data_IF_932869902930
#
_entry.id   IF_932869902930
#
_cell.length_a   1.000
_cell.length_b   1.000
_cell.length_c   1.000
_cell.angle_alpha   90.00
_cell.angle_beta   90.00
_cell.angle_gamma   90.00
#
_symmetry.space_group_name_H-M   'P 1'
#
loop_
_entity.id
_entity.type
_entity.pdbx_description
1 polymer ?
#
# COMPACT_ATOMS: atom_id res chain seq x y z
N UNK A 1 23.80 7.75 17.09
CA UNK A 1 22.62 7.10 17.05
C UNK A 1 22.64 6.67 18.65
N UNK A 2 21.22 7.22 19.42
CA UNK A 2 21.51 7.08 21.05
C UNK A 2 21.49 5.23 20.90
N UNK A 3 21.80 5.00 22.18
CA UNK A 3 21.95 3.17 22.70
C UNK A 3 21.62 3.28 23.92
N UNK A 4 21.38 1.87 24.13
CA UNK A 4 20.64 1.29 25.58
C UNK A 4 19.54 1.33 25.82
N UNK A 5 18.99 0.94 27.25
CA UNK A 5 17.59 0.60 27.55
C UNK A 5 16.89 2.25 27.29
N UNK A 6 15.79 1.91 26.97
CA UNK A 6 14.85 3.43 27.11
C UNK A 6 14.37 3.58 28.94
N UNK A 7 15.41 5.13 28.69
CA UNK A 7 14.53 5.68 29.98
C UNK A 7 13.13 5.21 30.69
N UNK A 8 12.70 5.10 31.65
CA UNK A 8 11.16 4.67 31.90
C UNK A 8 10.57 6.04 32.36
N UNK A 9 10.62 6.76 32.71
CA UNK A 9 10.38 8.21 32.56
C UNK A 9 9.77 8.92 30.76
N UNK A 10 10.54 8.09 30.45
CA UNK A 10 9.82 8.86 28.86
C UNK A 10 8.87 7.91 28.06
N UNK A 11 9.01 6.70 28.45
CA UNK A 11 6.90 6.16 28.63
C UNK A 11 6.41 6.09 29.25
N UNK A 12 6.72 6.79 30.44
CA UNK A 12 5.45 7.21 31.28
C UNK A 12 5.16 8.52 31.57
N UNK A 13 5.85 9.20 30.90
CA UNK A 13 5.35 11.13 30.43
C UNK A 13 3.81 11.06 29.79
N UNK A 14 3.25 12.44 30.36
CA UNK A 14 2.35 12.29 29.68
C UNK A 14 2.32 13.29 28.23
N UNK A 15 1.22 13.15 27.61
CA UNK A 15 1.02 13.71 26.21
C UNK A 15 1.44 15.14 26.06
N UNK A 16 2.01 15.98 26.91
CA UNK A 16 2.84 17.65 26.75
C UNK A 16 3.75 17.19 26.34
N UNK A 17 4.53 16.38 26.35
CA UNK A 17 5.98 16.58 25.72
C UNK A 17 6.31 14.98 24.52
N UNK A 18 6.46 15.58 23.41
CA UNK A 18 6.65 14.98 22.34
C UNK A 18 8.23 14.13 22.47
N UNK A 19 8.46 12.93 21.91
CA UNK A 19 10.49 12.33 21.77
C UNK A 19 10.27 11.58 20.61
N UNK A 20 10.65 12.23 19.85
CA UNK A 20 10.84 11.44 18.67
C UNK A 20 12.38 10.40 18.86
N UNK A 21 12.39 8.92 19.18
CA UNK A 21 13.15 7.99 19.60
C UNK A 21 13.44 7.41 18.03
N UNK A 22 12.89 7.52 16.68
CA UNK A 22 12.93 6.96 15.87
C UNK A 22 14.45 6.35 14.97
N UNK A 23 14.70 5.33 14.56
CA UNK A 23 16.09 5.24 13.74
C UNK A 23 17.33 5.43 14.99
N UNK A 24 17.01 5.13 16.12
CA UNK A 24 18.44 4.87 17.18
C UNK A 24 18.33 3.27 17.24
N UNK A 25 19.16 3.36 18.19
CA UNK A 25 19.86 1.25 18.67
C UNK A 25 18.97 1.13 19.77
N UNK A 26 18.19 1.50 20.48
CA UNK A 26 18.02 1.07 22.21
C UNK A 26 17.81 -0.83 22.02
N UNK A 27 18.11 -0.96 23.48
CA UNK A 27 18.10 -2.54 23.90
C UNK A 27 16.79 -2.09 24.54
N UNK A 28 15.83 -3.25 24.97
CA UNK A 28 15.09 -3.95 26.04
C UNK A 28 13.60 -2.83 25.45
N UNK A 29 13.36 -3.29 24.56
CA UNK A 29 11.96 -2.04 24.18
C UNK A 29 10.69 -2.82 24.44
N UNK A 30 10.57 -2.80 25.80
CA UNK A 30 8.84 -3.13 26.18
C UNK A 30 7.93 -2.45 25.38
N UNK A 31 7.60 -3.22 24.47
CA UNK A 31 6.33 -2.89 23.30
C UNK A 31 5.60 -2.38 24.34
N UNK A 32 5.25 -0.93 24.31
CA UNK A 32 4.00 -0.15 24.73
C UNK A 32 2.53 -0.96 24.46
N UNK A 33 2.03 -1.31 25.46
CA UNK A 33 0.72 -1.95 25.18
C UNK A 33 -0.17 -0.69 24.35
N UNK A 34 -0.27 0.57 24.45
CA UNK A 34 -0.71 1.54 23.65
C UNK A 34 0.52 2.30 23.24
N UNK A 35 0.46 2.49 21.49
CA UNK A 35 1.47 3.72 21.10
C UNK A 35 0.67 4.80 21.14
N UNK A 36 1.69 6.08 22.19
CA UNK A 36 1.54 7.37 22.16
C UNK A 36 1.85 8.10 20.97
N UNK A 37 0.78 8.72 20.29
CA UNK A 37 0.82 9.85 19.77
C UNK A 37 1.90 11.06 19.43
N UNK A 38 2.40 10.97 20.85
CA UNK A 38 3.95 11.78 21.52
C UNK A 38 5.41 11.24 21.49
N UNK A 39 5.25 9.77 21.50
CA UNK A 39 6.23 8.95 20.95
C UNK A 39 6.52 8.46 20.44
N UNK A 40 7.87 8.77 19.53
CA UNK A 40 8.26 7.62 17.79
C UNK A 40 9.27 7.06 18.32
N UNK A 41 8.20 5.64 18.13
CA UNK A 41 9.81 4.43 18.19
C UNK A 41 9.83 3.90 17.04
N UNK A 42 9.45 4.53 15.63
CA UNK A 42 9.91 3.77 14.37
C UNK A 42 11.01 3.34 14.36
N UNK A 43 11.38 1.54 14.22
CA UNK A 43 13.03 1.28 13.85
C UNK A 43 13.76 1.94 15.00
N UNK A 44 13.64 1.87 16.28
CA UNK A 44 14.27 2.13 17.53
C UNK A 44 14.95 1.03 18.07
N UNK A 45 15.29 -0.26 17.98
CA UNK A 45 15.57 -1.36 18.34
C UNK A 45 16.36 -1.94 17.83
N UNK A 46 17.35 -2.46 18.21
CA UNK A 46 18.51 -3.72 17.85
C UNK A 46 18.49 -5.05 18.26
N UNK A 47 18.02 -6.07 16.66
CA UNK A 47 17.58 -7.29 17.29
C UNK A 47 17.46 -7.89 15.55
N UNK A 48 18.19 -8.44 15.32
CA UNK A 48 17.78 -9.47 14.03
C UNK A 48 17.66 -9.43 12.59
N UNK A 49 18.40 -9.67 11.82
CA UNK A 49 18.42 -9.63 10.46
C UNK A 49 17.95 -8.30 9.74
N UNK A 50 16.41 -7.70 10.09
CA UNK A 50 16.58 -5.89 9.71
C UNK A 50 15.79 -5.69 11.01
N UNK A 51 15.87 -4.19 11.22
CA UNK A 51 15.61 -3.28 12.08
C UNK A 51 13.78 -3.07 12.02
N UNK A 52 13.13 -4.29 12.32
CA UNK A 52 11.74 -4.20 12.44
C UNK A 52 11.04 -2.90 13.10
N UNK A 53 10.24 -2.13 12.66
CA UNK A 53 9.72 -1.08 13.21
C UNK A 53 9.10 -1.88 14.73
N UNK A 54 9.17 -0.49 15.61
CA UNK A 54 8.35 -1.42 16.86
C UNK A 54 6.84 -1.27 16.81
N UNK A 55 6.25 -2.69 16.85
CA UNK A 55 4.72 -2.71 16.44
C UNK A 55 3.97 -2.35 17.22
N UNK A 56 3.43 -1.58 16.97
CA UNK A 56 2.13 -0.84 17.89
C UNK A 56 0.75 -1.26 17.97
N UNK A 57 0.50 -1.90 17.00
CA UNK A 57 -0.54 -2.74 16.65
C UNK A 57 -0.16 -4.05 16.08
N UNK A 58 -1.02 -5.00 16.48
CA UNK A 58 -1.34 -6.66 16.80
C UNK A 58 -0.93 -6.97 14.96
N UNK A 59 -0.27 -8.44 15.32
CA UNK A 59 0.40 -8.49 13.39
C UNK A 59 -0.61 -8.94 12.46
N UNK A 60 -1.44 -8.42 12.58
CA UNK A 60 -2.87 -8.94 11.68
C UNK A 60 -2.65 -8.53 10.47
N UNK A 61 -2.25 -8.78 9.40
CA UNK A 61 -2.80 -8.87 8.05
C UNK A 61 -4.01 -9.09 7.48
N UNK A 62 -5.48 -8.57 7.52
CA UNK A 62 -6.58 -9.48 6.85
C UNK A 62 -6.19 -9.96 5.61
N UNK A 63 -5.70 -9.57 4.45
CA UNK A 63 -5.44 -9.56 3.22
C UNK A 63 -4.30 -9.41 2.64
N UNK A 64 -3.31 -10.35 2.01
CA UNK A 64 -2.22 -9.89 1.02
C UNK A 64 -2.86 -8.86 0.19
N UNK A 65 -1.49 -7.68 -0.12
CA UNK A 65 -1.43 -6.58 -0.78
C UNK A 65 -0.43 -6.88 -1.93
N UNK A 66 -0.81 -6.69 -3.12
CA UNK A 66 -0.49 -6.97 -4.44
C UNK A 66 0.06 -5.28 -4.73
N UNK A 67 -0.83 -4.20 -4.69
CA UNK A 67 -0.84 -3.16 -4.95
C UNK A 67 -1.28 -2.22 -3.55
N UNK A 68 -0.88 -0.91 -3.67
CA UNK A 68 -1.42 0.12 -2.90
C UNK A 68 -1.00 1.26 -3.22
N UNK A 69 -1.78 2.36 -3.14
CA UNK A 69 -1.97 3.77 -3.80
C UNK A 69 -2.64 4.68 -2.76
N UNK A 70 -1.52 5.92 -2.54
CA UNK A 70 -1.99 6.90 -1.70
C UNK A 70 -1.99 8.09 -2.05
N UNK A 71 -2.69 8.94 -1.48
CA UNK A 71 -2.92 10.03 -1.60
C UNK A 71 -2.23 11.15 -0.37
N UNK A 72 -0.57 11.34 -0.81
CA UNK A 72 -0.23 11.46 0.03
C UNK A 72 -0.61 13.50 0.69
N UNK A 73 -1.26 13.82 2.14
CA UNK A 73 -1.77 15.05 2.45
C UNK A 73 -3.26 14.76 2.16
N UNK A 74 -3.86 14.27 1.52
CA UNK A 74 -5.40 14.04 0.39
C UNK A 74 -6.19 13.47 1.20
N UNK A 75 -7.71 13.70 0.50
CA UNK A 75 -8.46 13.11 0.91
C UNK A 75 -8.28 11.51 -0.06
N UNK A 76 -9.45 10.41 0.10
CA UNK A 76 -9.29 9.45 -0.86
C UNK A 76 -9.79 9.87 -2.13
N UNK A 77 -9.33 9.54 -3.37
CA UNK A 77 -9.69 10.05 -4.80
C UNK A 77 -9.36 9.08 -5.56
N UNK A 78 -10.08 9.46 -6.76
CA UNK A 78 -10.17 7.63 -7.84
C UNK A 78 -9.31 8.99 -9.25
N UNK A 79 -8.20 8.10 -9.62
CA UNK A 79 -7.48 8.59 -10.77
C UNK A 79 -7.73 7.32 -12.03
N UNK A 80 -8.55 8.01 -12.89
CA UNK A 80 -8.57 6.37 -13.88
C UNK A 80 -9.50 5.28 -13.31
N UNK A 81 -8.57 4.44 -13.39
CA UNK A 81 -9.51 3.03 -12.33
C UNK A 81 -8.40 2.84 -11.11
N UNK A 82 -7.91 3.69 -10.67
CA UNK A 82 -7.16 3.30 -9.68
C UNK A 82 -7.64 4.20 -8.32
N UNK A 83 -8.18 3.55 -7.29
CA UNK A 83 -8.33 4.32 -6.09
C UNK A 83 -7.19 4.71 -5.24
N UNK A 84 -7.11 5.86 -4.90
CA UNK A 84 -6.27 6.46 -3.86
C UNK A 84 -6.59 6.64 -2.10
N UNK A 85 -5.96 5.84 -1.66
CA UNK A 85 -6.25 5.93 -0.07
C UNK A 85 -6.40 7.28 0.34
N UNK A 86 -6.75 7.57 1.44
CA UNK A 86 -6.38 9.25 1.86
C UNK A 86 -5.18 8.81 3.22
N UNK A 87 -4.58 9.99 2.92
CA UNK A 87 -3.40 10.38 4.10
C UNK A 87 -3.85 11.83 4.20
N UNK A 88 -5.01 12.21 4.95
CA UNK A 88 -5.91 13.39 4.94
C UNK A 88 -5.28 13.80 7.04
N UNK A 89 -4.97 12.68 7.81
CA UNK A 89 -5.12 12.72 8.73
C UNK A 89 -3.96 14.12 9.07
N UNK A 90 -4.43 14.60 9.78
CA UNK A 90 -3.02 15.96 10.94
C UNK A 90 -2.24 14.67 11.01
N UNK A 91 -1.06 15.55 10.80
CA UNK A 91 0.37 15.51 11.12
C UNK A 91 0.54 16.04 12.47
N UNK A 92 2.02 15.70 12.86
CA UNK A 92 2.49 16.15 14.28
C UNK A 92 3.83 15.71 14.23
N UNK A 93 4.78 16.23 15.25
CA UNK A 93 6.22 16.46 15.60
C UNK A 93 7.18 15.07 15.71
N UNK A 94 6.07 14.20 15.89
CA UNK A 94 6.71 12.84 16.52
C UNK A 94 5.54 11.38 16.34
N UNK A 95 4.75 11.50 15.05
CA UNK A 95 3.44 10.81 15.11
C UNK A 95 3.96 9.33 14.64
N UNK A 96 4.01 8.63 15.71
CA UNK A 96 4.33 6.68 14.62
C UNK A 96 2.89 5.72 15.43
N UNK A 97 1.85 6.23 15.10
CA UNK A 97 0.42 5.56 15.77
C UNK A 97 0.05 4.96 14.48
N UNK A 98 0.15 3.45 14.97
CA UNK A 98 -0.76 2.55 13.23
C UNK A 98 -2.74 2.95 13.47
N UNK A 99 -2.75 3.37 12.43
CA UNK A 99 -4.31 3.91 12.09
C UNK A 99 -4.78 2.81 11.19
N UNK A 100 -4.20 2.25 10.34
CA UNK A 100 -4.76 1.39 9.42
C UNK A 100 -4.04 0.04 9.27
N UNK A 101 -4.65 -0.81 8.67
CA UNK A 101 -3.88 -2.18 8.13
C UNK A 101 -2.81 -2.22 7.73
N UNK A 102 -3.19 -1.72 6.13
CA UNK A 102 -1.89 -1.69 5.14
C UNK A 102 -0.66 -0.81 5.08
N UNK A 103 -0.64 0.47 5.89
CA UNK A 103 0.44 1.43 5.46
C UNK A 103 -0.02 2.30 6.83
N UNK A 104 1.50 3.07 7.22
CA UNK A 104 1.35 4.11 7.92
C UNK A 104 2.60 4.96 8.06
N UNK A 105 2.46 6.06 9.04
CA UNK A 105 3.27 6.66 8.79
C UNK A 105 4.43 7.16 10.16
N UNK A 106 5.65 7.02 9.99
CA UNK A 106 6.43 7.84 10.91
C UNK A 106 7.10 9.07 10.54
N UNK A 107 6.84 10.44 11.15
CA UNK A 107 6.83 11.70 11.00
C UNK A 107 7.97 12.44 12.12
N UNK A 108 8.57 13.31 11.64
CA UNK A 108 9.19 13.82 12.43
C UNK A 108 9.99 15.14 12.25
N UNK A 109 10.18 15.62 13.12
CA UNK A 109 10.68 17.26 12.93
C UNK A 109 9.41 18.44 13.72
N UNK A 110 9.40 19.22 14.24
CA UNK A 110 8.49 20.34 15.20
C UNK A 110 10.25 21.64 14.97
N UNK A 111 9.06 23.01 14.55
CA UNK A 111 9.96 24.07 14.31
C UNK A 111 9.79 24.78 16.11
N UNK A 112 10.52 24.75 16.67
CA UNK A 112 10.81 25.40 18.05
C UNK A 112 9.51 26.82 18.01
N UNK A 113 9.34 27.04 19.33
CA UNK A 113 8.11 28.14 19.53
C UNK A 113 7.30 28.56 18.36
N UNK A 114 7.07 27.49 17.41
CA UNK A 114 5.91 27.50 16.51
C UNK A 114 5.10 26.87 17.45
N UNK A 115 3.76 27.25 17.48
CA UNK A 115 2.30 26.33 17.40
C UNK A 115 2.29 25.83 15.80
N UNK A 116 2.03 24.17 16.20
CA UNK A 116 1.62 23.33 15.62
C UNK A 116 0.08 23.83 14.61
N UNK A 117 0.33 24.01 13.37
CA UNK A 117 -0.76 23.91 12.33
C UNK A 117 -0.51 22.50 11.81
N UNK A 118 -1.89 22.70 10.82
CA UNK A 118 -2.47 21.44 10.17
C UNK A 118 -1.55 21.41 8.78
N UNK A 119 -1.08 22.81 7.86
CA UNK A 119 -0.27 23.38 7.39
C UNK A 119 1.16 23.11 7.65
N UNK A 120 1.76 22.92 8.32
CA UNK A 120 2.87 22.47 8.88
C UNK A 120 3.21 20.92 8.65
N UNK A 121 2.18 20.30 8.29
CA UNK A 121 2.87 18.66 7.77
C UNK A 121 1.45 18.45 6.85
N UNK A 122 0.89 19.14 6.04
CA UNK A 122 0.07 19.55 4.59
C UNK A 122 0.12 20.38 4.00
N UNK A 123 0.26 20.34 2.89
CA UNK A 123 0.50 21.56 2.12
C UNK A 123 -0.65 21.56 1.41
N UNK A 124 -1.36 22.79 0.87
CA UNK A 124 -2.05 22.75 -0.22
C UNK A 124 -1.78 23.72 -1.33
N UNK A 125 -2.30 23.63 -2.32
CA UNK A 125 -2.10 24.49 -3.72
C UNK A 125 -2.17 25.42 -3.63
N UNK A 126 -1.22 26.72 -3.96
CA UNK A 126 -1.30 27.96 -3.92
C UNK A 126 -2.11 28.78 -4.98
N UNK A 127 -2.02 27.53 -6.44
CA UNK A 127 -2.77 28.22 -7.65
C UNK A 127 -3.36 27.31 -8.18
N UNK A 128 -4.41 27.52 -9.17
CA UNK A 128 -5.08 26.53 -10.22
C UNK A 128 -4.04 25.62 -10.88
N UNK A 129 -4.18 24.16 -10.86
CA UNK A 129 -3.47 22.79 -11.14
C UNK A 129 -3.79 22.48 -12.19
N UNK A 130 -2.74 23.14 -13.43
CA UNK A 130 -3.64 22.72 -14.96
C UNK A 130 -2.72 21.23 -15.86
N UNK A 131 -1.93 21.00 -14.15
CA UNK A 131 -1.93 19.39 -15.06
C UNK A 131 -2.43 18.24 -15.21
N UNK A 132 -2.60 17.52 -15.75
CA UNK A 132 -3.29 15.72 -15.43
C UNK A 132 -3.07 15.36 -14.10
N UNK A 133 -4.88 14.85 -13.62
CA UNK A 133 -4.40 14.19 -12.81
C UNK A 133 -4.22 14.90 -11.39
N UNK A 134 -5.11 16.32 -11.46
CA UNK A 134 -4.42 17.61 -10.63
C UNK A 134 -5.28 17.47 -9.14
N UNK A 135 -5.69 16.62 -9.32
CA UNK A 135 -6.61 15.92 -7.68
C UNK A 135 -5.64 15.10 -7.24
N UNK A 136 -4.24 14.32 -7.42
CA UNK A 136 -3.05 13.90 -6.86
C UNK A 136 -2.46 15.32 -6.05
N UNK A 137 -2.55 15.84 -6.85
CA UNK A 137 -1.21 17.35 -6.56
C UNK A 137 -2.16 18.64 -5.83
N UNK A 138 -2.80 18.96 -5.22
CA UNK A 138 -3.69 19.72 -4.59
C UNK A 138 -3.46 19.62 -3.18
N UNK A 139 -3.10 19.15 -2.53
CA UNK A 139 -2.59 18.68 -1.39
C UNK A 139 -1.47 17.63 -1.41
N UNK A 140 -0.40 17.78 -0.63
CA UNK A 140 0.56 16.93 -0.42
C UNK A 140 1.37 17.12 0.91
N UNK A 141 1.97 15.39 1.47
CA UNK A 141 2.10 15.80 2.73
C UNK A 141 3.46 15.83 2.92
N UNK A 142 3.83 16.63 3.96
CA UNK A 142 4.96 17.16 4.33
C UNK A 142 5.84 17.11 5.92
N UNK A 143 6.97 17.27 5.85
CA UNK A 143 7.30 17.39 7.09
C UNK A 143 8.42 18.42 7.45
N UNK A 144 8.98 18.74 8.20
CA UNK A 144 10.52 19.71 8.70
C UNK A 144 11.46 19.07 8.20
N UNK A 145 11.45 17.46 9.07
CA UNK A 145 12.62 16.90 8.95
C UNK A 145 12.80 15.56 8.12
N UNK A 146 11.87 14.39 8.69
CA UNK A 146 11.44 13.22 7.88
C UNK A 146 10.23 12.41 8.00
N UNK A 147 9.59 12.19 7.23
CA UNK A 147 8.51 11.38 6.67
C UNK A 147 9.06 9.79 5.87
N UNK A 148 8.40 9.06 7.18
CA UNK A 148 8.71 7.49 6.07
C UNK A 148 6.83 7.06 5.89
N UNK A 149 6.75 6.32 5.28
CA UNK A 149 5.45 5.07 4.70
C UNK A 149 6.39 3.98 4.89
N UNK A 150 5.30 3.35 5.89
CA UNK A 150 5.43 2.15 6.46
C UNK A 150 3.96 1.33 5.46
N UNK A 151 4.82 0.50 4.69
CA UNK A 151 3.42 -0.33 3.68
C UNK A 151 3.71 -1.71 4.23
N UNK A 152 2.94 -2.33 4.85
CA UNK A 152 2.51 -3.92 5.36
C UNK A 152 1.46 -4.16 4.64
N UNK A 153 2.02 -5.83 4.87
CA UNK A 153 0.96 -6.76 4.08
C UNK A 153 0.96 -6.65 3.01
N UNK A 154 2.69 -6.79 2.33
CA UNK A 154 2.60 -6.87 0.53
C UNK A 154 3.40 -8.05 0.88
N UNK A 155 3.21 -8.74 -0.37
CA UNK A 155 3.60 -10.17 -0.79
C UNK A 155 4.99 -10.05 -0.77
N UNK A 156 5.62 -11.11 -0.53
CA UNK A 156 7.21 -11.14 -0.75
C UNK A 156 7.63 -11.29 -2.69
N UNK A 157 8.11 -9.93 -3.59
CA UNK A 157 8.33 -9.98 -4.16
C UNK A 157 9.08 -8.70 -4.74
N UNK A 158 9.06 -8.49 -6.05
CA UNK A 158 9.72 -7.26 -6.47
C UNK A 158 7.77 -6.49 -7.27
N UNK A 159 8.51 -4.75 -7.03
CA UNK A 159 7.13 -4.15 -6.84
C UNK A 159 7.79 -3.01 -7.37
N UNK A 160 7.08 -2.47 -8.79
CA UNK A 160 7.18 -1.36 -9.15
C UNK A 160 6.70 -0.11 -8.69
N UNK A 161 7.81 0.89 -7.83
CA UNK A 161 7.11 2.18 -6.99
C UNK A 161 7.33 3.19 -7.76
N UNK A 162 6.02 4.14 -7.33
CA UNK A 162 6.13 5.66 -8.29
C UNK A 162 5.92 6.29 -7.26
N UNK A 163 6.69 7.36 -7.21
CA UNK A 163 6.78 8.36 -6.31
C UNK A 163 6.22 9.73 -7.48
N UNK A 164 5.05 10.62 -7.03
CA UNK A 164 4.57 11.62 -7.71
C UNK A 164 5.16 12.86 -6.49
N UNK A 165 5.46 13.80 -7.23
CA UNK A 165 6.38 15.07 -6.80
C UNK A 165 5.58 15.84 -7.90
N UNK A 166 5.46 17.37 -6.84
CA UNK A 166 4.76 18.87 -7.42
C UNK A 166 5.14 19.78 -6.46
N UNK A 167 6.13 20.45 -6.54
CA UNK A 167 6.32 22.32 -6.03
C UNK A 167 5.12 23.11 -5.93
N UNK A 168 4.35 22.83 -5.10
CA UNK A 168 2.82 23.51 -5.23
C UNK A 168 2.94 24.19 -3.73
N UNK A 169 4.04 24.96 -3.17
CA UNK A 169 3.95 25.56 -2.36
C UNK A 169 4.87 26.84 -2.48
N UNK A 170 6.67 26.42 -2.32
CA UNK A 170 7.61 27.30 -3.57
C UNK A 170 6.77 27.44 -5.11
N UNK A 171 7.43 29.26 -5.07
CA UNK A 171 6.73 30.23 -5.89
C UNK A 171 7.72 30.46 -7.29
N UNK A 172 7.39 30.91 -8.13
CA UNK A 172 8.37 31.18 -9.55
C UNK A 172 8.31 32.74 -9.85
N UNK A 173 7.15 33.44 -9.02
CA UNK A 173 6.50 34.66 -8.81
C UNK A 173 7.65 35.78 -8.25
N UNK A 174 7.53 36.90 -8.26
CA UNK A 174 8.03 38.20 -7.42
C UNK A 174 7.23 38.22 -6.00
N UNK A 175 7.81 36.80 -5.27
CA UNK A 175 7.20 37.06 -4.08
C UNK A 175 7.95 36.11 -3.09
N UNK A 176 8.06 36.11 -1.98
CA UNK A 176 8.92 36.04 -0.83
C UNK A 176 9.27 34.01 -0.91
N UNK A 177 7.90 33.71 -1.48
CA UNK A 177 8.12 32.16 -1.77
C UNK A 177 8.92 31.48 -3.11
N UNK A 178 9.76 32.84 -3.92
CA UNK A 178 10.02 32.37 -4.66
C UNK A 178 12.31 32.12 -4.64
N UNK A 179 12.41 32.70 -2.91
CA UNK A 179 13.36 32.07 -2.32
C UNK A 179 12.91 30.95 -1.82
N UNK A 180 12.65 30.39 -1.51
CA UNK A 180 12.78 28.81 -0.90
C UNK A 180 12.87 28.27 -2.42
N UNK A 181 13.82 27.17 -1.33
CA UNK A 181 14.74 25.98 -2.05
C UNK A 181 14.41 24.57 -1.25
N UNK A 182 13.45 23.35 -1.98
CA UNK A 182 12.91 22.43 -1.01
C UNK A 182 14.39 21.63 -1.63
N UNK A 183 15.11 20.81 -0.51
CA UNK A 183 16.27 19.36 -1.00
C UNK A 183 15.92 18.80 0.25
N UNK A 184 15.70 17.39 -0.54
CA UNK A 184 15.70 16.68 0.50
C UNK A 184 16.31 15.27 -0.14
N UNK A 185 16.31 13.57 0.56
CA UNK A 185 17.19 12.86 0.26
C UNK A 185 15.87 11.84 0.10
N UNK A 186 15.64 11.30 -0.96
CA UNK A 186 14.85 9.85 -0.67
C UNK A 186 15.26 8.57 -1.11
N UNK A 187 14.95 7.76 -0.03
CA UNK A 187 15.24 6.21 0.20
C UNK A 187 13.88 4.98 0.25
N UNK A 188 14.65 4.35 -0.32
CA UNK A 188 13.45 3.00 -0.83
C UNK A 188 14.16 1.63 0.04
N UNK A 189 13.17 1.12 0.71
CA UNK A 189 14.44 0.14 1.89
C UNK A 189 15.35 0.36 2.14
N UNK A 190 15.72 1.43 2.39
CA UNK A 190 16.62 2.31 3.68
C UNK A 190 17.93 2.74 2.17
N UNK A 191 18.07 2.31 0.86
CA UNK A 191 18.24 2.77 -0.18
C UNK A 191 18.47 3.97 -0.65
N UNK A 192 19.11 4.51 -1.05
CA UNK A 192 19.09 6.48 -1.42
C UNK A 192 18.81 5.84 -3.16
N UNK A 193 17.46 6.35 -3.37
CA UNK A 193 17.07 6.59 -4.80
C UNK A 193 16.86 7.78 -5.30
N UNK A 194 16.80 9.29 -4.87
CA UNK A 194 17.16 10.29 -5.20
C UNK A 194 18.19 11.27 -4.12
N UNK A 195 18.78 11.37 -4.27
CA UNK A 195 20.32 12.15 -3.44
C UNK A 195 19.78 13.81 -3.91
N UNK A 196 20.26 14.43 -2.94
CA UNK A 196 19.78 16.39 -2.69
C UNK A 196 18.93 16.69 -3.93
N UNK A 197 16.98 15.84 -4.09
CA UNK A 197 16.42 15.73 -4.85
C UNK A 197 15.55 17.20 -4.36
N UNK A 198 15.50 18.13 -5.62
CA UNK A 198 14.67 19.44 -6.14
C UNK A 198 13.69 19.22 -7.02
N UNK A 199 12.46 18.92 -6.04
CA UNK A 199 11.50 18.86 -7.09
C UNK A 199 11.06 19.90 -7.96
N UNK A 200 11.33 21.02 -7.85
CA UNK A 200 11.40 22.31 -8.96
C UNK A 200 12.67 21.61 -10.44
N UNK A 201 13.62 21.78 -9.55
CA UNK A 201 14.69 21.43 -11.09
C UNK A 201 14.16 20.71 -12.12
N UNK A 202 13.54 18.92 -11.20
CA UNK A 202 13.30 17.79 -11.72
C UNK A 202 12.19 17.96 -12.66
N UNK A 203 11.04 18.76 -12.15
CA UNK A 203 9.50 18.74 -12.54
C UNK A 203 10.09 20.28 -13.85
N UNK A 204 11.31 20.57 -13.74
CA UNK A 204 11.43 22.03 -14.65
C UNK A 204 10.43 23.16 -14.55
N UNK A 205 10.13 23.12 -13.12
CA UNK A 205 9.24 24.50 -12.46
C UNK A 205 8.11 24.43 -11.58
N UNK A 206 7.65 24.78 -10.56
CA UNK A 206 6.75 24.82 -9.93
C UNK A 206 5.01 24.65 -10.59
N UNK A 207 4.61 23.86 -9.70
CA UNK A 207 2.92 23.40 -10.20
C UNK A 207 3.34 22.17 -11.66
N UNK A 208 4.32 21.98 -11.44
CA UNK A 208 4.72 20.75 -12.88
C UNK A 208 4.82 19.03 -11.69
N UNK A 209 4.36 18.22 -12.58
CA UNK A 209 4.34 16.55 -11.90
C UNK A 209 5.61 16.13 -12.36
N UNK A 210 6.91 15.75 -11.48
CA UNK A 210 7.70 14.47 -11.36
C UNK A 210 7.60 13.39 -11.11
N UNK A 211 7.32 12.18 -11.76
CA UNK A 211 7.08 11.22 -10.74
C UNK A 211 8.39 10.39 -10.83
N UNK A 212 9.04 9.54 -10.36
CA UNK A 212 10.08 8.59 -10.40
C UNK A 212 9.69 7.28 -9.94
N UNK A 213 9.83 7.00 -11.13
CA UNK A 213 9.72 5.42 -11.03
C UNK A 213 11.08 4.18 -10.78
N UNK A 214 10.97 3.74 -9.55
CA UNK A 214 11.78 3.12 -8.66
C UNK A 214 11.66 1.51 -8.87
N UNK A 215 12.40 0.22 -8.88
CA UNK A 215 12.08 -0.76 -8.23
C UNK A 215 12.49 -1.64 -6.83
N UNK A 216 11.60 -2.17 -6.35
CA UNK A 216 11.98 -2.25 -4.71
C UNK A 216 11.90 -3.99 -4.54
N UNK A 217 12.79 -4.91 -3.93
CA UNK A 217 12.19 -5.93 -3.39
C UNK A 217 11.60 -6.04 -2.08
N UNK A 218 10.57 -6.88 -1.63
CA UNK A 218 10.33 -6.70 -0.55
C UNK A 218 10.01 -8.36 -0.12
N UNK A 219 11.01 -8.38 0.90
CA UNK A 219 11.37 -9.28 1.55
C UNK A 219 10.24 -10.00 2.99
N UNK A 220 10.30 -9.26 4.06
CA UNK A 220 9.59 -9.52 5.08
C UNK A 220 8.22 -8.52 4.93
N UNK A 221 7.61 -8.85 3.89
CA UNK A 221 6.16 -8.02 4.11
C UNK A 221 5.86 -6.85 3.96
N UNK A 222 6.64 -6.18 4.09
CA UNK A 222 7.27 -4.56 4.06
C UNK A 222 7.74 -4.26 2.77
N UNK A 223 7.10 -2.50 3.13
CA UNK A 223 8.02 -1.72 1.99
C UNK A 223 8.06 -0.44 2.80
N UNK A 224 9.53 -0.02 2.87
CA UNK A 224 9.72 1.62 3.72
C UNK A 224 10.43 2.39 2.35
N UNK A 225 9.95 3.62 2.73
CA UNK A 225 9.78 4.82 1.58
C UNK A 225 10.16 5.84 2.90
N UNK A 226 11.19 6.17 2.68
CA UNK A 226 11.84 7.18 3.68
C UNK A 226 12.12 8.46 3.03
N UNK A 227 11.54 10.25 3.07
CA UNK A 227 11.92 11.23 2.59
C UNK A 227 12.79 11.72 4.15
N UNK A 228 13.89 12.31 3.66
CA UNK A 228 14.73 12.93 4.95
C UNK A 228 15.39 14.36 4.40
N UNK A 229 15.34 15.55 5.04
CA UNK A 229 15.94 16.40 5.01
C UNK A 229 17.21 16.73 5.80
N UNK A 230 18.43 16.38 4.87
CA UNK A 230 19.65 15.93 5.08
C UNK A 230 20.14 18.01 5.34
N UNK A 231 19.79 19.12 5.75
CA UNK A 231 19.93 20.43 6.19
C UNK A 231 20.23 20.90 4.65
N UNK A 232 19.92 20.88 3.84
CA UNK A 232 19.46 21.65 2.62
C UNK A 232 18.61 22.30 1.99
N UNK A 233 19.17 23.53 1.75
CA UNK A 233 17.59 24.49 0.73
C UNK A 233 17.56 25.57 1.90
N UNK A 234 16.15 25.87 2.48
CA UNK A 234 15.86 26.89 2.98
C UNK A 234 15.21 26.83 4.33
N UNK A 235 15.41 27.70 5.29
CA UNK A 235 14.98 27.12 6.53
C UNK A 235 13.42 28.04 7.08
N UNK A 236 13.74 29.15 6.50
CA UNK A 236 13.32 29.99 7.03
C UNK A 236 12.14 30.90 6.00
N UNK A 237 12.33 30.01 4.93
CA UNK A 237 11.35 30.87 3.35
C UNK A 237 10.42 29.51 2.63
N UNK A 238 9.38 29.68 2.10
CA UNK A 238 8.71 30.89 2.48
C UNK A 238 8.68 31.02 3.96
N UNK A 239 8.59 30.18 4.44
CA UNK A 239 7.60 30.16 6.60
C UNK A 239 8.47 29.47 7.18
N UNK A 240 8.77 29.27 8.27
CA UNK A 240 9.50 28.80 9.24
C UNK A 240 8.94 27.02 9.13
N UNK A 241 9.50 25.54 8.93
CA UNK A 241 9.10 24.60 8.79
C UNK A 241 8.64 23.65 7.61
N UNK A 242 7.88 24.62 6.13
CA UNK A 242 7.68 23.97 5.40
C UNK A 242 8.63 23.84 4.38
N UNK A 243 9.93 23.08 4.92
CA UNK A 243 10.92 23.37 3.92
C UNK A 243 11.44 22.08 3.78
N UNK A 244 11.03 20.77 4.75
CA UNK A 244 11.55 19.56 4.63
C UNK A 244 10.93 18.75 3.22
N UNK A 245 11.02 17.83 3.07
CA UNK A 245 10.26 16.57 2.60
C UNK A 245 8.73 16.90 2.26
N UNK A 246 8.42 17.20 0.90
CA UNK A 246 7.57 16.75 0.41
C UNK A 246 6.57 15.59 -0.64
N UNK A 247 5.75 14.88 -0.77
CA UNK A 247 5.40 13.90 -1.43
C UNK A 247 3.49 14.11 -1.88
N UNK A 248 3.39 14.15 -2.82
CA UNK A 248 1.98 14.05 -3.15
C UNK A 248 1.26 12.63 -3.39
N UNK A 249 1.93 11.64 -4.05
CA UNK A 249 1.10 10.90 -4.37
C UNK A 249 2.24 9.61 -4.33
N UNK A 250 1.87 8.10 -4.06
CA UNK A 250 2.80 6.91 -3.74
C UNK A 250 1.80 6.26 -4.36
N UNK A 251 2.36 5.54 -6.09
CA UNK A 251 1.85 3.66 -6.26
C UNK A 251 2.91 2.73 -6.13
N UNK A 252 2.44 1.68 -5.59
CA UNK A 252 2.86 0.52 -5.08
C UNK A 252 2.31 -0.85 -5.95
N UNK A 253 2.84 -1.25 -7.00
CA UNK A 253 2.82 -2.15 -7.63
C UNK A 253 3.08 -3.64 -7.97
N UNK A 254 3.17 -4.60 -7.80
CA UNK A 254 3.50 -5.71 -7.72
C UNK A 254 3.76 -6.31 -9.13
N UNK A 255 4.92 -6.93 -9.23
CA UNK A 255 5.48 -7.20 -11.11
C UNK A 255 4.52 -8.65 -11.18
N UNK A 256 4.32 -9.24 -9.77
CA UNK A 256 3.43 -10.83 -9.91
C UNK A 256 2.42 -10.19 -9.77
N UNK A 257 1.46 -10.85 -10.82
CA UNK A 257 -0.16 -10.73 -10.74
C UNK A 257 -1.14 -11.88 -9.55
N UNK A 258 -1.79 -11.15 -8.66
CA UNK A 258 -2.64 -11.76 -7.82
C UNK A 258 -3.32 -13.27 -8.46
N UNK A 259 -3.23 -14.24 -7.58
CA UNK A 259 -4.26 -15.10 -7.91
C UNK A 259 -5.28 -15.12 -8.56
N UNK A 260 -6.26 -15.35 -9.52
CA UNK A 260 -7.13 -15.57 -10.07
C UNK A 260 -7.75 -16.28 -8.99
N UNK A 261 -9.14 -15.46 -8.30
CA UNK A 261 -9.96 -16.59 -7.29
C UNK A 261 -10.79 -16.93 -8.39
N UNK A 262 -10.71 -16.90 -9.34
CA UNK A 262 -12.53 -17.76 -10.22
C UNK A 262 -11.87 -19.12 -10.82
N UNK A 263 -10.80 -19.68 -10.82
CA UNK A 263 -10.81 -21.29 -11.30
C UNK A 263 -11.53 -22.43 -10.50
N UNK A 264 -11.04 -22.07 -8.76
CA UNK A 264 -11.48 -22.99 -7.86
C UNK A 264 -12.84 -23.55 -8.01
N UNK A 265 -14.02 -22.60 -7.88
CA UNK A 265 -15.16 -23.15 -7.84
C UNK A 265 -15.88 -23.71 -8.75
N UNK A 266 -15.45 -23.64 -10.53
CA UNK A 266 -15.55 -24.05 -11.17
C UNK A 266 -15.66 -25.83 -11.24
N UNK A 267 -14.59 -26.02 -11.22
CA UNK A 267 -14.01 -27.14 -10.98
C UNK A 267 -14.63 -28.59 -10.27
N UNK A 268 -15.26 -28.03 -8.65
CA UNK A 268 -16.10 -28.66 -7.65
C UNK A 268 -17.15 -28.79 -8.21
N UNK A 269 -18.12 -28.03 -8.75
CA UNK A 269 -19.43 -28.16 -9.75
C UNK A 269 -19.48 -29.33 -10.73
N UNK A 270 -18.08 -29.30 -11.37
CA UNK A 270 -18.31 -30.16 -12.93
C UNK A 270 -18.10 -31.37 -12.01
N UNK A 271 -17.23 -31.68 -11.01
CA UNK A 271 -16.94 -32.65 -10.39
C UNK A 271 -17.74 -33.74 -9.70
N UNK A 272 -18.98 -32.93 -8.70
CA UNK A 272 -19.87 -33.45 -8.65
C UNK A 272 -21.17 -33.88 -9.29
N UNK A 273 -21.67 -32.89 -10.60
CA UNK A 273 -22.50 -33.36 -11.68
C UNK A 273 -22.32 -34.96 -12.05
N UNK A 274 -20.83 -35.14 -12.95
CA UNK A 274 -20.06 -35.99 -13.27
C UNK A 274 -20.34 -37.62 -12.45
N UNK A 275 -20.39 -37.36 -11.04
CA UNK A 275 -19.99 -38.33 -10.34
C UNK A 275 -21.80 -38.74 -10.08
N UNK A 276 -22.50 -38.00 -9.81
CA UNK A 276 -23.91 -38.01 -9.50
C UNK A 276 -24.55 -38.49 -10.82
N UNK A 277 -23.96 -38.36 -12.24
CA UNK A 277 -24.76 -39.07 -13.51
C UNK A 277 -24.13 -40.56 -13.71
N UNK A 278 -22.46 -40.56 -13.36
CA UNK A 278 -22.23 -42.10 -12.82
C UNK A 278 -22.89 -43.18 -11.98
N UNK A 279 -23.12 -42.66 -10.65
CA UNK A 279 -24.01 -43.32 -10.07
C UNK A 279 -25.36 -43.38 -10.41
N UNK A 280 -25.81 -42.87 -11.22
CA UNK A 280 -27.24 -43.20 -11.69
C UNK A 280 -27.07 -44.26 -13.12
N UNK A 281 -25.88 -43.86 -13.73
CA UNK A 281 -25.99 -45.12 -14.88
C UNK A 281 -25.55 -46.61 -14.00
N UNK A 282 -24.74 -46.38 -13.34
CA UNK A 282 -24.57 -47.59 -12.24
C UNK A 282 -25.89 -48.26 -11.65
N UNK A 283 -26.52 -47.19 -11.27
CA UNK A 283 -28.17 -47.75 -10.52
C UNK A 283 -29.14 -48.48 -11.57
N UNK A 284 -29.29 -48.08 -12.92
CA UNK A 284 -29.33 -47.67 -13.67
C UNK A 284 -29.15 -49.34 -14.71
N UNK A 285 -27.77 -49.11 -14.70
CA UNK A 285 -27.31 -50.98 -15.12
C UNK A 285 -27.72 -52.03 -13.97
N UNK A 286 -27.57 -51.91 -12.77
CA UNK A 286 -27.55 -53.10 -12.12
C UNK A 286 -29.28 -53.34 -12.13
N UNK A 287 -30.42 -51.93 -11.97
CA UNK A 287 -31.69 -52.17 -11.99
C UNK A 287 -31.86 -53.17 -13.56
N UNK A 288 -31.59 -52.93 -14.60
CA UNK A 288 -31.57 -53.84 -15.71
C UNK A 288 -30.87 -55.24 -15.98
N UNK A 289 -29.98 -55.19 -14.95
CA UNK A 289 -29.38 -56.44 -14.40
C UNK A 289 -30.03 -57.58 -14.10
N UNK A 290 -30.78 -57.02 -12.83
CA UNK A 290 -32.02 -57.51 -12.05
C UNK A 290 -33.12 -57.79 -12.58
N UNK A 291 -33.41 -56.89 -14.24
CA UNK A 291 -34.68 -57.43 -14.83
C UNK A 291 -35.65 -56.65 -14.38
N UNK A 292 -35.42 -55.51 -13.60
CA UNK A 292 -36.69 -54.62 -13.35
C UNK A 292 -37.47 -53.81 -13.87
N UNK A 293 -36.79 -53.37 -15.12
CA UNK A 293 -36.67 -52.44 -16.35
C UNK A 293 -37.09 -53.36 -17.33
N UNK A 294 -37.41 -54.59 -17.61
CA UNK A 294 -37.70 -55.57 -19.00
C UNK A 294 -39.17 -56.14 -19.24
N UNK A 295 -40.02 -55.18 -19.46
CA UNK A 295 -41.54 -55.53 -20.31
C UNK A 295 -41.27 -56.75 -20.99
N UNK A 296 -41.97 -57.83 -21.16
CA UNK A 296 -42.33 -59.01 -21.54
C UNK A 296 -42.77 -58.48 -22.79
N UNK A 297 -42.14 -58.70 -24.12
CA UNK A 297 -42.76 -58.96 -25.36
C UNK A 297 -43.46 -60.23 -25.54
N UNK A 298 -44.69 -59.58 -25.60
CA UNK A 298 -45.26 -61.31 -26.21
C UNK A 298 -45.33 -61.71 -27.38
N UNK A 299 -45.40 -62.81 -27.39
CA UNK A 299 -44.93 -63.51 -29.45
C UNK A 299 -46.65 -63.43 -29.71
N UNK A 300 -46.55 -63.75 -30.97
CA UNK A 300 -47.71 -63.52 -31.90
C UNK A 300 -47.70 -65.02 -32.69
N UNK A 301 -48.27 -65.89 -32.76
CA UNK A 301 -48.63 -66.86 -33.37
C UNK A 301 -49.39 -66.54 -34.60
N UNK A 302 -49.31 -67.22 -35.64
CA UNK A 302 -50.08 -67.58 -36.94
C UNK A 302 -50.14 -66.19 -37.96
N UNK A 303 -49.78 -66.56 -38.88
CA UNK A 303 -50.17 -67.47 -40.25
C UNK A 303 -49.67 -67.41 -41.63
N UNK A 304 -49.24 -68.78 -41.96
CA UNK A 304 -48.39 -69.19 -43.38
C UNK A 304 -49.11 -68.59 -44.52
N UNK A 305 -47.97 -68.61 -45.65
CA UNK A 305 -47.98 -68.51 -46.94
C UNK A 305 -46.89 -67.93 -47.92
N UNK A 306 -46.27 -68.94 -48.16
CA UNK A 306 -45.88 -68.97 -49.47
C UNK A 306 -44.14 -67.91 -50.48
N UNK A 307 -43.17 -68.93 -50.13
CA UNK A 307 -42.53 -68.35 -50.96
C UNK A 307 -42.84 -68.72 -52.61
N UNK A 308 -42.19 -67.64 -53.30
CA UNK A 308 -41.89 -68.41 -54.87
C UNK A 308 -40.82 -66.38 -55.01
N UNK A 309 -40.03 -67.03 -55.57
CA UNK A 309 -38.66 -66.40 -55.93
C UNK A 309 -39.23 -66.02 -57.23
N UNK A 310 -38.59 -64.57 -57.53
CA UNK A 310 -38.05 -64.39 -58.90
C UNK A 310 -37.38 -62.80 -59.18
N UNK A 311 -36.14 -63.06 -59.16
CA UNK A 311 -34.96 -61.60 -59.41
C UNK A 311 -35.77 -61.00 -60.59
N UNK A 312 -35.30 -59.66 -60.33
CA UNK A 312 -34.33 -58.87 -61.12
C UNK A 312 -35.84 -57.91 -61.87
N UNK A 313 -35.65 -56.28 -62.26
CA UNK A 313 -34.44 -55.54 -62.62
C UNK A 313 -35.09 -54.13 -61.76
#
# INVERSE_FOLDING_TARGET
MLSGPIPPWIQSQNTRYEFDLSYNNFTEITTPTNCKETLNLFKSSWGGNYSKPVECLSDYCSKDQYSVHINCGGSETTVGNTIYEADDEPGGATKYVPKREVWQISTTGHVWDVKPSEDDYIAQNMSILRMNNSQLYTKARLTPLSLTYHVRCLVNGNYNVKLHFAEIVMRDNRSFYSLGRRIFDVYIQDRIVLKDFDIEKAAQGVDKVYIHNSTAKVTDTALEIRLHWAGKGTTTSPKIGIYGPLISAIDIESESKPPTKGKRKKLIVAGSVVLLLFLVFILLSVLWWKGYLGGRKSRDQGTVMNISLICEF
#
